data_IF_986592558470
#
_entry.id   IF_986592558470
#
_cell.length_a   1.000
_cell.length_b   1.000
_cell.length_c   1.000
_cell.angle_alpha   90.00
_cell.angle_beta   90.00
_cell.angle_gamma   90.00
#
_symmetry.space_group_name_H-M   'P 1'
#
loop_
_entity.id
_entity.type
_entity.pdbx_description
1 polymer ?
#
# COMPACT_ATOMS: atom_id res chain seq x y z
N UNK A 1 17.45 -6.87 20.23
CA UNK A 1 16.34 -6.52 19.30
C UNK A 1 16.33 -7.75 18.51
N UNK A 2 14.74 -8.13 18.02
CA UNK A 2 14.27 -9.40 17.59
C UNK A 2 13.58 -9.14 15.95
N UNK A 3 13.94 -9.30 14.89
CA UNK A 3 13.41 -9.34 14.02
C UNK A 3 12.11 -10.44 13.40
N UNK A 4 11.61 -9.74 13.03
CA UNK A 4 9.91 -10.22 12.45
C UNK A 4 10.11 -11.03 11.23
N UNK A 5 11.33 -10.49 10.33
CA UNK A 5 10.93 -11.36 9.13
C UNK A 5 12.90 -11.45 8.75
N UNK A 6 12.76 -12.77 8.48
CA UNK A 6 13.93 -13.87 8.39
C UNK A 6 13.98 -14.26 7.11
N UNK A 7 15.19 -14.66 6.68
CA UNK A 7 15.37 -15.77 5.67
C UNK A 7 15.12 -17.44 6.16
N UNK A 8 15.19 -18.17 5.45
CA UNK A 8 15.02 -19.64 6.03
C UNK A 8 16.07 -19.78 7.27
N UNK A 9 17.22 -19.14 7.05
CA UNK A 9 18.22 -19.37 7.71
C UNK A 9 18.58 -18.65 8.82
N UNK A 10 17.20 -17.90 9.51
CA UNK A 10 17.45 -17.02 10.42
C UNK A 10 17.97 -15.50 10.22
N UNK A 11 18.18 -15.12 9.21
CA UNK A 11 19.62 -14.20 9.18
C UNK A 11 17.92 -12.93 8.72
N UNK A 12 18.28 -11.69 8.99
CA UNK A 12 17.60 -10.76 8.58
C UNK A 12 17.18 -10.92 7.33
N UNK A 13 15.99 -10.27 6.68
CA UNK A 13 15.58 -10.36 5.53
C UNK A 13 15.84 -9.14 4.90
N UNK A 14 17.42 -9.00 3.58
CA UNK A 14 17.48 -8.21 2.88
C UNK A 14 17.19 -7.87 2.24
N UNK A 15 16.87 -6.23 2.17
CA UNK A 15 15.72 -5.19 1.53
C UNK A 15 15.72 -5.77 -0.39
N UNK A 16 17.48 -6.18 -0.87
CA UNK A 16 17.19 -6.63 -2.00
C UNK A 16 16.36 -7.82 -2.66
N UNK A 17 16.38 -8.46 -1.42
CA UNK A 17 15.61 -10.21 -1.93
C UNK A 17 14.46 -9.87 -2.06
N UNK A 18 13.96 -9.05 -1.06
CA UNK A 18 12.31 -8.51 -0.81
C UNK A 18 12.32 -7.93 -2.44
N UNK A 19 13.13 -7.19 -2.71
CA UNK A 19 11.90 -6.27 -3.65
C UNK A 19 12.21 -7.36 -5.52
N UNK A 20 13.11 -8.12 -5.44
CA UNK A 20 13.22 -9.13 -6.57
C UNK A 20 12.07 -10.15 -6.54
N UNK A 21 11.73 -10.39 -4.94
CA UNK A 21 10.34 -11.32 -4.66
C UNK A 21 9.14 -10.77 -5.29
N UNK A 22 8.96 -9.29 -4.52
CA UNK A 22 8.04 -8.60 -5.28
C UNK A 22 7.50 -8.09 -6.78
N UNK A 23 8.82 -8.16 -6.99
CA UNK A 23 8.66 -8.06 -8.65
C UNK A 23 8.32 -9.08 -9.44
N UNK A 24 8.98 -10.27 -9.13
CA UNK A 24 8.18 -11.77 -9.60
C UNK A 24 6.90 -11.47 -9.11
N UNK A 25 6.55 -11.29 -7.95
CA UNK A 25 4.92 -11.38 -7.73
C UNK A 25 3.97 -10.67 -8.59
N UNK A 26 4.73 -9.23 -9.18
CA UNK A 26 4.08 -8.38 -10.00
C UNK A 26 3.52 -8.89 -11.09
N UNK A 27 4.90 -9.23 -11.96
CA UNK A 27 4.76 -10.11 -13.25
C UNK A 27 4.00 -10.98 -13.52
N UNK A 28 3.85 -11.79 -11.94
CA UNK A 28 2.54 -13.54 -12.10
C UNK A 28 1.63 -12.93 -11.90
N UNK A 29 1.18 -11.61 -11.32
CA UNK A 29 -0.53 -11.22 -11.00
C UNK A 29 -0.73 -10.45 -12.39
N UNK A 30 0.19 -10.20 -13.38
CA UNK A 30 0.01 -9.74 -14.62
C UNK A 30 -0.65 -7.92 -14.15
N UNK A 31 0.25 -7.48 -13.23
CA UNK A 31 -0.26 -6.32 -12.70
C UNK A 31 0.52 -5.32 -13.25
N UNK A 32 0.20 -3.53 -13.40
CA UNK A 32 1.10 -2.77 -13.45
C UNK A 32 2.19 -2.64 -12.21
N UNK A 33 3.85 -3.32 -12.97
CA UNK A 33 4.89 -2.94 -12.27
C UNK A 33 4.96 -1.61 -10.96
N UNK A 34 5.03 -1.89 -9.87
CA UNK A 34 4.85 -0.60 -9.56
C UNK A 34 5.90 -0.61 -8.28
N UNK A 35 6.18 0.28 -7.81
CA UNK A 35 7.36 -0.20 -7.05
C UNK A 35 7.24 -0.48 -5.47
N UNK A 36 7.55 -1.12 -4.51
CA UNK A 36 7.83 -1.29 -3.06
C UNK A 36 6.97 -0.04 -2.41
N UNK A 37 7.78 0.96 -2.73
CA UNK A 37 7.36 2.05 -1.55
C UNK A 37 5.99 2.44 -2.25
N UNK A 38 5.89 2.61 -3.67
CA UNK A 38 4.42 3.35 -4.64
C UNK A 38 3.21 1.85 -4.31
N UNK A 39 3.24 0.88 -3.37
CA UNK A 39 2.18 0.16 -3.02
C UNK A 39 2.34 1.33 -1.58
N UNK A 40 2.81 1.41 -0.83
CA UNK A 40 2.12 2.41 0.32
C UNK A 40 1.09 3.36 -0.19
N UNK A 41 1.55 3.96 -1.18
CA UNK A 41 0.61 4.96 -1.74
C UNK A 41 -0.48 4.45 -2.40
N UNK A 42 -0.41 3.33 -2.86
CA UNK A 42 -1.86 2.79 -3.31
C UNK A 42 -2.57 2.34 -2.18
N UNK A 43 -2.06 2.03 -1.36
CA UNK A 43 -3.29 1.43 -0.02
C UNK A 43 -3.62 2.41 0.53
N UNK A 44 -2.96 4.05 0.53
CA UNK A 44 -3.71 4.78 1.38
C UNK A 44 -4.31 5.37 0.83
N UNK A 45 -3.96 5.26 -0.80
CA UNK A 45 -5.16 5.94 -1.93
C UNK A 45 -6.74 5.06 -1.40
N UNK A 46 -6.52 3.52 -1.34
CA UNK A 46 -7.15 2.32 -1.00
C UNK A 46 -8.20 2.80 0.53
N UNK A 47 -7.43 3.14 1.15
CA UNK A 47 -8.05 3.67 2.41
C UNK A 47 -8.87 4.51 2.64
N UNK A 48 -8.29 5.88 1.56
CA UNK A 48 -9.24 7.17 1.85
C UNK A 48 -10.42 6.61 0.68
N UNK A 49 -10.30 6.30 -0.25
CA UNK A 49 -11.28 5.88 -1.06
C UNK A 49 -12.62 5.17 -0.18
N UNK A 50 -12.19 4.29 0.91
CA UNK A 50 -12.87 3.64 1.96
C UNK A 50 -13.43 4.64 2.79
N UNK A 51 -13.45 5.67 2.81
CA UNK A 51 -13.04 6.64 4.18
C UNK A 51 -12.90 6.18 5.49
N UNK A 52 -11.75 5.37 5.31
CA UNK A 52 -11.01 4.94 6.34
C UNK A 52 -10.31 6.13 6.63
N UNK A 53 -10.11 7.70 7.35
CA UNK A 53 -9.03 8.31 7.54
C UNK A 53 -8.35 7.87 8.65
N UNK A 54 -6.95 8.15 9.13
CA UNK A 54 -6.20 8.13 10.34
C UNK A 54 -6.84 8.70 11.09
N UNK A 55 -7.37 8.32 11.93
CA UNK A 55 -7.49 9.39 12.90
C UNK A 55 -5.95 10.38 13.17
N UNK A 56 -5.99 11.61 12.57
CA UNK A 56 -4.71 12.66 12.54
C UNK A 56 -5.30 13.55 13.75
N UNK A 57 -4.94 14.34 14.70
CA UNK A 57 -5.61 15.30 15.48
C UNK A 57 -5.18 16.40 14.60
N UNK A 58 -6.34 17.46 13.93
CA UNK A 58 -6.03 18.38 13.37
C UNK A 58 -4.76 19.46 13.55
N UNK A 59 -4.57 19.34 14.82
CA UNK A 59 -3.69 20.34 15.57
C UNK A 59 -2.12 19.69 15.84
N UNK A 60 -2.33 18.57 15.21
CA UNK A 60 -0.46 17.49 14.87
C UNK A 60 -0.17 17.84 13.44
N UNK A 61 1.17 18.19 13.48
CA UNK A 61 2.45 18.52 12.16
C UNK A 61 1.66 17.59 10.99
N UNK A 62 2.09 18.19 10.01
CA UNK A 62 2.01 17.42 8.80
C UNK A 62 3.01 16.43 8.79
N UNK A 63 2.09 15.14 8.56
CA UNK A 63 3.06 13.76 8.36
C UNK A 63 4.12 14.03 7.55
N UNK A 64 5.28 13.45 8.06
CA UNK A 64 6.57 13.06 6.73
C UNK A 64 6.25 12.45 6.27
N UNK A 65 5.87 13.16 5.03
CA UNK A 65 6.08 12.01 3.34
C UNK A 65 3.82 12.13 2.83
N UNK A 66 3.48 13.43 3.28
CA UNK A 66 1.79 13.27 2.68
C UNK A 66 2.21 13.57 1.17
N UNK A 67 2.99 12.76 0.46
CA UNK A 67 2.49 13.27 -1.23
C UNK A 67 0.73 12.90 -1.00
N UNK A 68 -0.18 13.68 -1.91
CA UNK A 68 -1.16 12.89 -2.51
C UNK A 68 -0.59 12.00 -2.86
N UNK A 69 -1.28 10.71 -2.78
CA UNK A 69 -1.32 9.59 -3.36
C UNK A 69 -2.21 10.06 -4.88
N UNK A 70 -1.16 10.06 -5.91
CA UNK A 70 -2.02 10.60 -7.35
C UNK A 70 -2.47 10.01 -7.49
N UNK A 71 -4.12 10.93 -7.86
CA UNK A 71 -5.27 10.80 -8.29
C UNK A 71 -6.02 9.45 -8.84
N UNK A 72 -6.77 8.73 -8.19
CA UNK A 72 -7.24 7.52 -8.68
C UNK A 72 -8.08 8.03 -9.49
N UNK A 73 -8.14 8.16 -10.86
CA UNK A 73 -8.58 8.23 -11.45
C UNK A 73 -10.32 8.04 -11.54
N UNK A 74 -11.19 9.06 -11.50
CA UNK A 74 -12.70 8.82 -11.02
C UNK A 74 -13.41 7.45 -11.02
N UNK A 75 -12.90 6.68 -12.59
CA UNK A 75 -13.77 5.36 -12.38
C UNK A 75 -13.31 4.75 -12.10
N UNK A 76 -11.72 4.70 -11.55
CA UNK A 76 -11.10 3.12 -10.33
C UNK A 76 -11.58 3.73 -9.09
N UNK A 77 -11.90 5.35 -8.57
CA UNK A 77 -12.95 5.71 -7.61
C UNK A 77 -14.24 5.04 -7.49
N UNK A 78 -14.83 5.21 -8.21
CA UNK A 78 -16.50 4.59 -8.27
C UNK A 78 -16.66 3.59 -8.43
N UNK A 79 -15.55 2.38 -8.67
CA UNK A 79 -15.21 0.97 -9.09
C UNK A 79 -14.66 0.46 -7.50
N UNK A 80 -14.21 0.95 -6.56
CA UNK A 80 -13.25 0.73 -5.53
C UNK A 80 -14.19 1.09 -4.13
N UNK A 81 -14.86 2.13 -4.54
CA UNK A 81 -16.42 2.72 -4.01
C UNK A 81 -17.72 1.50 -3.92
N UNK A 82 -17.94 0.76 -4.88
CA UNK A 82 -19.01 -0.52 -5.43
C UNK A 82 -18.08 -1.72 -4.64
N UNK A 83 -16.78 -2.04 -5.06
CA UNK A 83 -16.45 -2.87 -4.36
C UNK A 83 -16.31 -2.78 -2.62
N UNK A 84 -16.50 -1.42 -2.24
CA UNK A 84 -16.02 -1.83 -0.77
C UNK A 84 -17.74 -1.71 0.05
N UNK A 85 -18.85 -1.22 -0.53
CA UNK A 85 -19.95 -1.66 -0.26
C UNK A 85 -20.74 -3.01 -0.88
N UNK A 86 -19.91 -3.78 -1.33
CA UNK A 86 -20.40 -4.85 -1.80
C UNK A 86 -19.29 -6.17 -0.82
N UNK A 87 -18.03 -5.60 0.24
CA UNK A 87 -17.04 -6.43 1.11
C UNK A 87 -17.89 -5.99 2.61
N UNK A 88 -18.74 -4.79 2.99
CA UNK A 88 -19.83 -4.05 4.01
C UNK A 88 -20.60 -4.89 4.41
N UNK A 89 -21.13 -6.07 4.31
CA UNK A 89 -22.03 -7.14 4.49
C UNK A 89 -21.83 -8.38 5.02
#
# INVERSE_FOLDING_TARGET
MRVVFTTRNGKPMEPHNFNRRFDFRVEQAGVHRITVHGTRGTCATLLAALDVHPEWPADSPPQPDSRDHGGLTDATEQALRKLGGTLGT
#
